data_IF_587751319856
#
_entry.id   IF_587751319856
#
_cell.length_a   1.000
_cell.length_b   1.000
_cell.length_c   1.000
_cell.angle_alpha   90.00
_cell.angle_beta   90.00
_cell.angle_gamma   90.00
#
_symmetry.space_group_name_H-M   'P 1'
#
loop_
_entity.id
_entity.type
_entity.pdbx_description
1 polymer ?
#
# COMPACT_ATOMS: atom_id res chain seq x y z
N UNK A 1 -15.84 17.96 -3.39
CA UNK A 1 -14.51 17.55 -3.82
C UNK A 1 -13.72 16.61 -4.23
N UNK A 2 -14.16 16.35 -5.33
CA UNK A 2 -13.70 14.68 -6.09
C UNK A 2 -12.86 15.40 -7.07
N UNK A 3 -11.59 15.14 -6.93
CA UNK A 3 -10.08 15.72 -7.91
C UNK A 3 -9.16 14.58 -8.38
N UNK A 4 -9.38 13.50 -7.97
CA UNK A 4 -7.70 12.42 -8.31
C UNK A 4 -8.44 11.51 -9.39
N UNK A 5 -8.69 11.45 -10.43
CA UNK A 5 -8.44 11.15 -11.37
C UNK A 5 -7.52 12.00 -12.34
N UNK A 6 -6.48 12.24 -12.56
CA UNK A 6 -6.05 12.99 -13.39
C UNK A 6 -6.15 12.48 -14.77
N UNK A 7 -6.84 13.40 -16.21
CA UNK A 7 -7.07 12.93 -16.96
C UNK A 7 -6.17 12.23 -18.18
N UNK A 8 -6.32 11.23 -18.60
CA UNK A 8 -5.37 10.79 -19.16
C UNK A 8 -4.86 11.06 -20.51
N UNK A 9 -3.20 11.06 -20.05
CA UNK A 9 -2.42 12.39 -21.02
C UNK A 9 -2.41 13.43 -20.74
N UNK A 10 -2.77 13.93 -19.63
CA UNK A 10 -2.78 15.93 -18.72
C UNK A 10 -0.79 15.26 -18.51
N UNK A 11 -0.25 16.28 -18.09
CA UNK A 11 0.96 16.37 -17.66
C UNK A 11 1.20 15.73 -16.07
N UNK A 12 -0.24 15.74 -15.60
CA UNK A 12 0.01 15.16 -14.27
C UNK A 12 0.26 13.80 -14.11
N UNK A 13 -1.34 13.50 -15.14
CA UNK A 13 -1.51 12.26 -15.40
C UNK A 13 -0.07 11.34 -15.83
N UNK A 14 0.63 11.64 -16.78
CA UNK A 14 2.05 11.28 -17.24
C UNK A 14 3.33 11.28 -15.91
N UNK A 15 2.86 12.06 -14.99
CA UNK A 15 4.03 12.22 -14.29
C UNK A 15 3.59 10.81 -13.47
N UNK A 16 1.94 10.84 -12.53
CA UNK A 16 1.99 9.39 -12.12
C UNK A 16 2.23 8.66 -12.54
N UNK A 17 1.98 8.23 -13.96
CA UNK A 17 2.00 7.25 -14.55
C UNK A 17 3.70 6.67 -14.89
N UNK A 18 4.39 7.35 -15.14
CA UNK A 18 5.96 7.16 -14.76
C UNK A 18 6.51 7.17 -13.33
N UNK A 19 5.62 7.76 -12.36
CA UNK A 19 6.04 7.75 -11.06
C UNK A 19 5.88 6.10 -10.59
N UNK A 20 4.87 5.71 -10.93
CA UNK A 20 4.03 4.67 -10.57
C UNK A 20 5.34 3.35 -11.05
N UNK A 21 5.58 3.20 -12.42
CA UNK A 21 6.99 2.45 -12.75
C UNK A 21 8.18 2.99 -12.19
N UNK A 22 8.63 3.74 -11.71
CA UNK A 22 10.04 4.38 -11.21
C UNK A 22 10.03 4.06 -9.89
N UNK A 23 8.96 4.19 -9.06
CA UNK A 23 9.36 3.74 -7.80
C UNK A 23 8.44 2.39 -7.38
N UNK A 24 8.11 1.48 -8.31
CA UNK A 24 7.82 0.29 -8.15
C UNK A 24 9.09 -0.79 -8.68
N UNK A 25 9.94 -0.05 -9.45
CA UNK A 25 10.97 -0.88 -9.58
C UNK A 25 12.31 -0.75 -9.22
N UNK A 26 12.51 0.54 -8.56
CA UNK A 26 13.43 1.00 -7.88
C UNK A 26 13.53 1.61 -6.59
N UNK A 27 12.31 1.42 -6.05
CA UNK A 27 12.21 2.19 -4.73
C UNK A 27 11.75 2.97 -4.52
N UNK A 28 11.38 3.81 -3.32
CA UNK A 28 11.15 5.26 -3.20
C UNK A 28 12.96 5.63 -3.20
N UNK A 29 13.45 4.71 -2.27
CA UNK A 29 14.90 5.88 -2.05
C UNK A 29 16.01 6.04 -3.32
N UNK A 30 15.44 5.29 -4.48
CA UNK A 30 16.63 5.12 -5.72
C UNK A 30 16.07 5.62 -7.32
N UNK A 31 14.97 5.96 -6.72
CA UNK A 31 14.03 6.70 -8.05
C UNK A 31 14.06 7.98 -8.15
N UNK A 32 14.61 8.62 -8.99
CA UNK A 32 15.19 9.67 -9.36
C UNK A 32 13.91 10.78 -10.11
N UNK A 33 14.14 11.89 -9.80
CA UNK A 33 13.15 13.22 -10.17
C UNK A 33 12.93 13.45 -11.63
N UNK A 34 14.36 13.36 -11.96
CA UNK A 34 14.96 13.45 -13.23
C UNK A 34 14.15 12.30 -14.48
N UNK A 35 14.72 11.11 -13.86
CA UNK A 35 14.67 9.89 -14.37
C UNK A 35 12.39 9.77 -14.59
N UNK A 36 11.94 10.24 -13.49
CA UNK A 36 10.53 9.56 -13.44
C UNK A 36 9.81 11.37 -15.03
N UNK A 37 10.81 12.63 -14.74
CA UNK A 37 9.89 13.39 -15.57
C UNK A 37 10.71 12.97 -17.17
N UNK A 38 11.70 12.44 -17.03
CA UNK A 38 12.39 11.88 -18.62
C UNK A 38 10.98 10.67 -18.70
N UNK A 39 11.04 10.07 -18.13
CA UNK A 39 9.98 8.92 -18.62
C UNK A 39 8.74 9.38 -18.83
N UNK A 40 7.83 10.48 -18.33
CA UNK A 40 7.15 11.32 -18.46
C UNK A 40 6.90 11.96 -19.59
N UNK A 41 8.30 12.42 -20.01
CA UNK A 41 8.28 13.09 -21.47
C UNK A 41 7.96 14.68 -20.90
N UNK A 42 8.31 15.03 -20.03
CA UNK A 42 8.18 16.57 -19.13
C UNK A 42 9.43 17.34 -18.40
N UNK A 43 9.42 18.41 -18.26
CA UNK A 43 11.00 18.63 -17.41
C UNK A 43 10.54 18.56 -16.12
N UNK A 44 11.29 18.67 -15.48
CA UNK A 44 11.56 18.33 -13.94
C UNK A 44 10.79 19.64 -13.36
N UNK A 45 11.02 20.47 -13.81
CA UNK A 45 10.20 22.14 -13.16
C UNK A 45 8.88 21.68 -13.27
N UNK A 46 8.03 20.83 -14.10
CA UNK A 46 6.87 20.66 -14.41
C UNK A 46 6.11 19.65 -13.03
N UNK A 47 7.01 18.42 -12.39
CA UNK A 47 7.12 17.96 -11.78
C UNK A 47 6.52 18.57 -10.18
N UNK A 48 7.76 19.71 -10.55
CA UNK A 48 7.90 20.46 -8.98
C UNK A 48 6.84 21.23 -9.07
N UNK A 49 6.12 21.66 -10.18
CA UNK A 49 4.62 22.53 -9.62
C UNK A 49 4.24 21.82 -9.64
N UNK A 50 3.87 20.66 -10.15
CA UNK A 50 2.29 19.80 -9.75
C UNK A 50 2.65 18.67 -8.44
N UNK A 51 3.70 18.88 -8.05
CA UNK A 51 3.89 17.55 -6.93
C UNK A 51 5.06 18.41 -5.77
N UNK A 52 5.27 19.31 -6.03
CA UNK A 52 6.23 20.57 -4.72
C UNK A 52 7.53 19.62 -4.71
N UNK A 53 7.64 18.43 -4.07
CA UNK A 53 8.80 17.64 -4.32
C UNK A 53 8.36 16.09 -5.23
N UNK A 54 9.96 15.25 -4.90
CA UNK A 54 10.07 13.56 -4.61
C UNK A 54 9.04 12.71 -3.93
N UNK A 55 8.77 13.44 -2.71
CA UNK A 55 8.04 12.98 -1.70
C UNK A 55 6.52 13.34 -1.92
N UNK A 56 6.02 14.50 -1.90
CA UNK A 56 4.71 14.94 -2.58
C UNK A 56 3.98 14.08 -4.02
N UNK A 57 5.12 13.69 -4.71
CA UNK A 57 5.06 13.11 -5.90
C UNK A 57 4.45 11.64 -5.38
N UNK A 58 5.27 10.81 -4.85
CA UNK A 58 5.16 9.56 -3.77
C UNK A 58 4.23 9.38 -3.08
N UNK A 59 3.84 10.56 -1.74
CA UNK A 59 2.78 10.58 -0.94
C UNK A 59 1.19 10.56 -1.73
N UNK A 60 1.35 11.53 -2.73
CA UNK A 60 0.10 11.58 -3.79
C UNK A 60 0.16 9.97 -4.48
N UNK A 61 0.35 9.37 -4.99
CA UNK A 61 0.82 8.01 -5.40
C UNK A 61 0.28 6.61 -4.75
N UNK A 62 1.34 6.67 -3.66
CA UNK A 62 0.93 5.95 -2.41
C UNK A 62 -0.34 6.26 -1.84
N UNK A 63 -0.95 7.45 -1.35
CA UNK A 63 -1.78 7.60 -0.98
C UNK A 63 -3.19 7.18 -1.80
N UNK A 64 -3.39 7.50 -3.08
CA UNK A 64 -4.28 6.69 -4.15
C UNK A 64 -4.18 4.86 -3.50
N UNK A 65 -3.25 4.41 -3.78
CA UNK A 65 -3.23 3.10 -3.71
C UNK A 65 -3.96 2.50 -2.87
N UNK A 66 -3.46 3.43 -1.05
CA UNK A 66 -3.82 2.93 0.37
C UNK A 66 -5.08 3.10 -0.06
N UNK A 67 -5.35 4.04 -0.11
CA UNK A 67 -7.12 4.38 -0.47
C UNK A 67 -8.22 3.19 -0.77
N UNK A 68 -7.76 2.30 -2.23
CA UNK A 68 -8.19 1.86 -3.01
C UNK A 68 -7.76 0.22 -2.46
N UNK A 69 -7.07 -0.18 -1.74
CA UNK A 69 -7.12 -1.15 -0.62
C UNK A 69 -7.17 -1.44 0.78
N UNK A 70 -7.29 -0.06 1.03
CA UNK A 70 -8.40 0.13 2.11
C UNK A 70 -10.07 -0.37 1.82
N UNK A 71 -10.79 0.24 1.20
CA UNK A 71 -12.03 0.12 0.51
C UNK A 71 -12.14 -1.70 0.10
N UNK A 72 -11.07 -2.10 -0.10
CA UNK A 72 -10.85 -3.60 -0.70
C UNK A 72 -11.33 -4.49 0.52
N UNK A 73 -10.00 -4.19 1.54
CA UNK A 73 -10.04 -4.28 2.95
C UNK A 73 -11.62 -4.81 3.84
N UNK A 74 -12.01 -3.41 3.90
CA UNK A 74 -13.55 -3.08 4.22
C UNK A 74 -14.36 -4.05 3.17
N UNK A 75 -14.51 -3.78 2.15
CA UNK A 75 -15.52 -4.92 1.23
C UNK A 75 -15.32 -6.25 1.65
N UNK A 76 -13.97 -6.53 1.20
CA UNK A 76 -13.48 -8.43 1.54
C UNK A 76 -14.18 -8.82 3.69
N UNK A 77 -13.49 -8.16 4.21
CA UNK A 77 -14.04 -8.00 5.64
C UNK A 77 -15.47 -8.08 5.87
N UNK A 78 -16.50 -7.25 5.30
CA UNK A 78 -17.77 -7.34 5.69
C UNK A 78 -18.56 -8.92 4.92
N UNK A 79 -17.69 -9.12 3.80
CA UNK A 79 -18.14 -10.42 3.04
C UNK A 79 -17.88 -11.55 3.91
N UNK A 80 -17.10 -11.39 5.24
CA UNK A 80 -16.81 -12.32 5.76
C UNK A 80 -17.36 -12.12 7.50
N UNK A 81 -18.43 -10.92 8.01
CA UNK A 81 -18.70 -11.01 9.10
C UNK A 81 -18.28 -9.94 9.33
N UNK A 82 -17.21 -9.06 8.81
CA UNK A 82 -17.04 -7.82 9.42
C UNK A 82 -16.23 -7.32 10.25
N UNK A 83 -15.90 -8.94 11.45
CA UNK A 83 -14.81 -8.93 11.96
C UNK A 83 -14.25 -10.41 12.50
N UNK A 84 -13.30 -10.64 12.99
CA UNK A 84 -12.50 -11.56 13.28
C UNK A 84 -11.69 -12.83 12.28
N UNK A 85 -11.45 -13.94 13.00
CA UNK A 85 -10.62 -14.84 11.57
C UNK A 85 -10.34 -14.52 10.39
N UNK A 86 -11.35 -14.61 10.30
CA UNK A 86 -12.11 -15.06 9.02
C UNK A 86 -12.01 -13.25 8.07
N UNK A 87 -13.06 -12.53 8.48
CA UNK A 87 -12.66 -11.44 7.82
C UNK A 87 -11.26 -10.49 8.34
N UNK A 88 -10.12 -11.25 8.67
CA UNK A 88 -9.09 -10.38 8.74
C UNK A 88 -8.43 -11.22 7.77
N UNK A 89 -8.69 -12.58 7.69
CA UNK A 89 -7.62 -13.46 6.76
C UNK A 89 -8.26 -13.02 5.13
N UNK A 90 -9.71 -12.71 5.18
CA UNK A 90 -9.86 -12.01 3.40
C UNK A 90 -9.51 -11.21 3.01
N UNK A 91 -9.80 -10.17 4.03
CA UNK A 91 -9.15 -8.36 3.73
C UNK A 91 -7.54 -8.56 3.68
N UNK A 92 -6.42 -9.36 4.22
CA UNK A 92 -5.58 -9.56 4.12
C UNK A 92 -5.46 -10.01 2.44
N UNK A 93 -5.71 -10.95 2.24
CA UNK A 93 -5.24 -12.08 1.13
C UNK A 93 -5.93 -10.94 0.00
N UNK A 94 -7.20 -10.80 -0.10
CA UNK A 94 -7.83 -9.39 -0.94
C UNK A 94 -6.78 -8.54 -1.35
N UNK A 95 -6.74 -7.74 -0.49
CA UNK A 95 -5.50 -6.30 -0.35
C UNK A 95 -4.59 -7.12 -1.17
N UNK A 96 -3.63 -8.17 -0.63
CA UNK A 96 -2.72 -8.71 -1.12
C UNK A 96 -2.66 -9.13 -2.57
N UNK A 97 -3.72 -10.06 -3.08
CA UNK A 97 -4.17 -9.96 -4.29
C UNK A 97 -4.01 -8.59 -5.27
N UNK A 98 -5.14 -7.95 -4.97
CA UNK A 98 -4.86 -6.29 -5.61
C UNK A 98 -3.57 -5.66 -5.64
N UNK A 99 -2.74 -5.55 -4.51
CA UNK A 99 -1.27 -5.09 -4.64
C UNK A 99 -0.76 -5.61 -5.87
N UNK A 100 -0.10 -6.94 -5.60
CA UNK A 100 -0.06 -7.84 -6.96
C UNK A 100 -0.10 -7.50 -8.49
N UNK A 101 -1.67 -7.98 -8.11
CA UNK A 101 -2.66 -7.44 -9.97
C UNK A 101 -2.30 -6.20 -10.41
N UNK A 102 -1.75 -5.04 -9.83
CA UNK A 102 -1.96 -3.85 -9.94
C UNK A 102 -0.45 -3.40 -10.30
N UNK A 103 0.62 -4.30 -10.29
CA UNK A 103 1.99 -4.28 -9.59
C UNK A 103 2.55 -3.02 -9.08
N UNK A 104 2.36 -2.74 -7.76
CA UNK A 104 2.40 -2.30 -6.79
C UNK A 104 2.81 -2.70 -5.69
N UNK A 105 3.53 -3.98 -5.59
CA UNK A 105 4.14 -4.84 -4.32
C UNK A 105 4.79 -3.90 -3.48
N UNK A 106 6.24 -3.07 -4.09
CA UNK A 106 6.76 -2.74 -3.65
C UNK A 106 6.56 -0.99 -3.11
N UNK A 107 5.86 -0.85 -3.71
CA UNK A 107 5.41 0.76 -3.27
C UNK A 107 4.28 0.48 -2.13
N UNK A 108 3.69 -0.05 -1.69
CA UNK A 108 2.83 -0.81 -0.89
C UNK A 108 3.19 -1.42 0.28
N UNK A 109 4.71 -2.20 -0.04
CA UNK A 109 5.09 -2.75 0.33
C UNK A 109 5.97 -1.82 2.01
N UNK A 110 6.76 -0.94 1.19
CA UNK A 110 7.73 0.01 1.79
C UNK A 110 7.13 0.72 2.72
N UNK A 111 7.95 0.85 3.59
CA UNK A 111 7.61 1.90 4.70
C UNK A 111 7.54 3.18 4.14
N UNK A 112 6.56 4.03 4.35
CA UNK A 112 6.52 5.93 4.19
C UNK A 112 7.28 6.34 4.49
N UNK A 113 7.71 6.61 3.76
CA UNK A 113 9.71 7.79 3.83
C UNK A 113 9.28 9.07 4.87
N UNK A 114 8.11 9.23 4.46
CA UNK A 114 7.41 10.21 5.73
C UNK A 114 7.22 10.03 6.91
N UNK A 115 7.40 9.09 7.69
CA UNK A 115 7.36 8.62 8.88
C UNK A 115 8.78 8.56 9.13
N UNK A 116 9.90 8.47 8.41
CA UNK A 116 11.47 8.40 8.58
C UNK A 116 11.95 9.77 8.51
N UNK A 117 11.10 10.40 7.33
CA UNK A 117 11.75 12.26 7.80
C UNK A 117 11.37 12.97 8.69
N UNK A 118 12.27 13.62 9.31
CA UNK A 118 12.51 14.48 9.80
C UNK A 118 12.09 15.95 9.53
N UNK A 119 11.74 15.84 8.45
CA UNK A 119 11.14 17.26 7.74
C UNK A 119 9.02 16.93 7.74
N UNK A 120 8.50 15.95 7.86
CA UNK A 120 7.12 16.42 8.13
C UNK A 120 6.71 16.68 9.18
N UNK A 121 6.29 18.24 9.39
CA UNK A 121 5.92 18.92 10.39
C UNK A 121 4.46 18.20 10.40
N UNK A 122 3.51 16.96 9.37
CA UNK A 122 2.29 16.99 9.46
C UNK A 122 2.29 15.63 10.65
N UNK A 123 1.57 15.52 11.46
CA UNK A 123 1.74 14.47 12.50
C UNK A 123 1.14 12.40 11.61
N UNK A 124 2.52 11.76 11.73
CA UNK A 124 2.13 10.63 11.12
C UNK A 124 1.32 9.76 11.86
N UNK A 125 0.29 9.64 11.13
CA UNK A 125 -1.36 8.97 11.41
C UNK A 125 -0.90 7.53 11.22
N UNK A 126 -1.54 6.64 12.16
CA UNK A 126 -1.27 5.34 11.78
C UNK A 126 -1.56 5.14 10.76
N UNK A 127 -1.04 3.61 9.78
CA UNK A 127 -0.72 3.27 9.13
C UNK A 127 -2.18 3.20 8.45
N UNK A 128 -2.37 3.34 7.26
CA UNK A 128 -3.83 3.20 7.00
C UNK A 128 -4.06 2.12 6.39
N UNK A 129 -3.68 0.83 6.15
CA UNK A 129 -3.95 -0.50 6.44
C UNK A 129 -3.63 -0.96 7.71
N UNK A 130 -3.11 -0.60 8.45
CA UNK A 130 -3.23 -0.95 9.78
C UNK A 130 -4.51 0.25 10.88
N UNK A 131 -4.73 0.94 10.50
CA UNK A 131 -6.18 1.97 11.01
C UNK A 131 -7.40 0.80 10.33
N UNK A 132 -7.55 0.28 9.24
CA UNK A 132 -8.67 -0.28 8.68
C UNK A 132 -8.71 -1.68 9.01
N UNK A 133 -7.20 -2.65 9.42
CA UNK A 133 -7.39 -3.86 10.41
C UNK A 133 -7.96 -3.57 11.94
N UNK A 134 -7.56 -2.79 12.39
CA UNK A 134 -8.15 -2.58 13.67
C UNK A 134 -9.31 -2.76 14.10
N UNK A 135 -10.88 -3.00 13.38
CA UNK A 135 -11.76 -3.35 13.88
C UNK A 135 -11.87 -4.51 13.39
N UNK A 136 -11.22 -5.42 12.55
CA UNK A 136 -11.49 -6.87 12.55
C UNK A 136 -10.99 -7.60 13.91
N UNK A 137 -9.34 -6.81 13.88
CA UNK A 137 -9.01 -7.67 15.37
C UNK A 137 -9.68 -7.42 16.71
N UNK A 138 -9.63 -8.44 17.06
CA UNK A 138 -11.07 -8.71 18.48
C UNK A 138 -9.94 -7.99 19.79
N UNK A 139 -10.78 -7.43 20.47
CA UNK A 139 -10.83 -6.35 21.46
C UNK A 139 -9.55 -6.68 22.28
N UNK A 140 -8.15 -5.83 22.75
CA UNK A 140 -7.60 -6.68 23.54
C UNK A 140 -6.04 -6.90 22.89
N UNK A 141 -6.13 -6.96 21.34
CA UNK A 141 -5.38 -7.24 20.63
C UNK A 141 -5.27 -6.31 20.05
N UNK A 142 -5.05 -4.82 19.58
CA UNK A 142 -4.56 -3.83 18.86
C UNK A 142 -3.01 -3.85 18.68
N UNK A 143 -2.03 -4.36 19.26
CA UNK A 143 -0.74 -4.70 18.48
C UNK A 143 -0.50 -5.66 17.61
N UNK A 144 -1.94 -6.70 17.04
CA UNK A 144 -2.08 -7.45 16.33
C UNK A 144 -2.39 -6.98 15.07
N UNK A 145 -3.08 -5.87 14.98
CA UNK A 145 -3.11 -4.89 13.43
C UNK A 145 -1.27 -4.79 13.08
N UNK A 146 -0.68 -3.86 14.03
CA UNK A 146 0.13 -3.72 13.51
C UNK A 146 1.23 -4.97 12.91
N UNK A 147 1.23 -5.84 13.90
CA UNK A 147 1.63 -6.98 14.02
C UNK A 147 1.74 -7.74 12.06
N UNK A 148 0.05 -7.58 11.86
CA UNK A 148 -0.01 -8.53 10.75
C UNK A 148 -0.02 -7.46 9.43
N UNK A 149 -0.24 -6.11 9.59
CA UNK A 149 0.17 -5.08 8.72
C UNK A 149 2.13 -5.37 8.34
N UNK A 150 2.86 -5.22 9.27
CA UNK A 150 4.13 -5.66 8.95
C UNK A 150 4.00 -6.65 8.27
N UNK A 151 3.52 -7.91 8.21
CA UNK A 151 3.63 -9.16 7.84
C UNK A 151 3.43 -9.15 6.21
N UNK A 152 1.99 -8.74 6.11
CA UNK A 152 1.64 -8.16 4.85
C UNK A 152 2.56 -7.44 4.07
N UNK A 153 2.91 -6.41 4.47
CA UNK A 153 3.64 -5.86 4.03
C UNK A 153 5.21 -6.46 3.38
N UNK A 154 5.39 -6.97 4.33
CA UNK A 154 6.81 -8.60 4.23
C UNK A 154 6.42 -9.15 3.00
N UNK A 155 5.17 -9.55 2.77
CA UNK A 155 4.87 -10.55 1.84
C UNK A 155 5.30 -9.92 0.48
N UNK A 156 4.29 -8.75 0.68
CA UNK A 156 4.54 -7.88 -0.56
C UNK A 156 5.80 -7.61 -1.40
N UNK A 157 7.24 -6.63 -0.39
CA UNK A 157 7.98 -6.80 -0.58
C UNK A 157 8.98 -8.06 -0.96
N UNK A 158 8.59 -9.13 -0.72
CA UNK A 158 8.99 -10.69 -1.11
C UNK A 158 8.58 -10.68 -2.97
N UNK A 159 7.10 -10.43 -3.13
CA UNK A 159 7.11 -10.27 -4.52
C UNK A 159 8.01 -9.33 -5.30
N UNK A 160 7.78 -8.48 -4.76
CA UNK A 160 8.65 -7.15 -5.41
C UNK A 160 10.25 -7.65 -5.33
N UNK A 161 11.29 -8.53 -4.35
CA UNK A 161 12.24 -8.79 -5.06
C UNK A 161 12.42 -10.21 -5.86
N UNK A 162 10.96 -11.14 -6.10
CA UNK A 162 11.00 -11.92 -7.49
C UNK A 162 10.67 -13.08 -6.74
N UNK A 163 10.35 -13.04 -5.62
CA UNK A 163 9.75 -14.48 -5.16
C UNK A 163 8.06 -14.29 -5.83
N UNK A 164 8.20 -15.60 -6.04
CA UNK A 164 6.56 -16.57 -6.53
C UNK A 164 5.25 -16.00 -5.91
N UNK A 165 4.57 -15.45 -6.37
CA UNK A 165 3.02 -14.89 -5.96
C UNK A 165 2.56 -15.49 -5.06
N UNK A 166 2.57 -16.89 -6.00
CA UNK A 166 1.41 -17.49 -5.57
C UNK A 166 2.14 -18.43 -4.11
N UNK A 167 3.24 -18.56 -4.39
CA UNK A 167 3.88 -19.21 -2.84
C UNK A 167 3.97 -18.37 -1.52
N UNK A 168 3.90 -16.91 -1.96
CA UNK A 168 4.02 -15.88 -0.99
C UNK A 168 2.56 -15.46 -0.65
N UNK A 169 1.50 -15.81 -1.35
CA UNK A 169 0.34 -15.67 -1.18
C UNK A 169 -0.41 -16.91 0.13
N UNK A 170 0.01 -18.31 -0.46
CA UNK A 170 -0.21 -19.24 0.12
C UNK A 170 0.94 -19.63 2.02
N UNK A 171 2.08 -18.97 1.89
CA UNK A 171 2.70 -18.42 3.08
C UNK A 171 1.91 -17.37 3.59
N UNK A 172 1.71 -16.42 3.24
CA UNK A 172 1.07 -15.04 4.32
C UNK A 172 -0.41 -16.36 4.77
N UNK A 173 -1.38 -16.59 3.82
CA UNK A 173 -2.57 -17.40 4.34
C UNK A 173 -2.31 -18.36 5.22
N UNK A 174 -0.78 -19.24 5.65
CA UNK A 174 -0.56 -20.30 6.70
C UNK A 174 -0.67 -19.40 8.03
N UNK A 175 0.28 -18.21 8.13
CA UNK A 175 0.60 -17.62 9.22
C UNK A 175 -0.60 -16.55 9.55
N UNK A 176 -1.67 -16.18 8.90
CA UNK A 176 -3.04 -15.97 9.06
C UNK A 176 -3.77 -16.97 10.38
N UNK A 177 -4.67 -16.04 10.91
CA UNK A 177 -6.15 -16.70 11.88
C UNK A 177 -6.50 -17.65 11.25
N UNK A 178 -6.88 -18.98 11.61
CA UNK A 178 -7.66 -19.93 11.13
C UNK A 178 -9.01 -19.47 11.59
N UNK A 179 -10.34 -19.50 10.53
CA UNK A 179 -11.39 -19.69 11.16
C UNK A 179 -12.06 -20.17 11.75
N UNK A 180 -11.00 -21.55 12.24
CA UNK A 180 -11.81 -22.95 13.29
C UNK A 180 -11.34 -22.40 14.37
N UNK A 181 -10.34 -21.67 14.85
CA UNK A 181 -9.52 -21.30 16.19
C UNK A 181 -10.49 -21.28 17.26
N UNK A 182 -11.45 -21.63 17.72
CA UNK A 182 -12.40 -21.54 18.52
C UNK A 182 -11.87 -22.38 20.01
N UNK A 183 -10.44 -22.83 20.33
CA UNK A 183 -9.97 -23.52 21.21
C UNK A 183 -10.40 -23.61 22.70
N UNK A 184 -10.60 -23.45 23.44
CA UNK A 184 -10.86 -23.45 24.94
C UNK A 184 -9.50 -22.93 25.68
N UNK A 185 -9.67 -22.57 26.57
CA UNK A 185 -9.77 -22.97 28.10
C UNK A 185 -11.17 -22.60 28.81
#
# INVERSE_FOLDING_TARGET
MWADIPVPGSTRGRLVEASLRAFERDGYRNASVSGVAADAGVTTGALYHHFGSKLGLYAYVRGDLEKRLVERIAGAAESHGGSGPAALRAALLVAFDAAVRFGVPRIVGEADPSSTAQESDAPTGPDPVEHALRPLVGAGLEPAARMLTAAWRAALLSVADGEDPDRVRRSLGSVLPSPGGAGDP
#
